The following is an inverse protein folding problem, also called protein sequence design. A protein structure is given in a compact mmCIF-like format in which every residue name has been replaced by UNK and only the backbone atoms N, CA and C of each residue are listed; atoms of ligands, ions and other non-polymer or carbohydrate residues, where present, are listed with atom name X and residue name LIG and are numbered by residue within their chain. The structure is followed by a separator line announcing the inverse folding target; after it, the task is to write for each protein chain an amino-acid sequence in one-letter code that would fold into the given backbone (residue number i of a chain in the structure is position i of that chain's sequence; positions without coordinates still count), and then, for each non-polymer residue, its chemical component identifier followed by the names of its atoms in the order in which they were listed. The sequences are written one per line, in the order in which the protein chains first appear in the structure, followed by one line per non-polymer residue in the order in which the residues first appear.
data_IF_250270619310
#
_entry.id   IF_250270619310
#
_cell.length_a   1.000
_cell.length_b   1.000
_cell.length_c   1.000
_cell.angle_alpha   90.00
_cell.angle_beta   90.00
_cell.angle_gamma   90.00
#
_symmetry.space_group_name_H-M   'P 1'
#
loop_
_entity.id
_entity.type
_entity.pdbx_description
1 polymer ?
#
# COMPACT_ATOMS: atom_id res chain seq x y z
N UNK A 1 -0.29 13.11 81.27
CA UNK A 1 -1.88 12.98 80.69
C UNK A 1 -2.18 13.75 79.75
N UNK A 2 -1.90 15.04 79.77
CA UNK A 2 -3.03 16.13 78.70
C UNK A 2 -2.83 15.41 77.36
N UNK A 3 -1.99 14.70 76.68
CA UNK A 3 -1.87 14.43 75.75
C UNK A 3 -1.87 13.22 75.26
N UNK A 4 -2.68 11.70 76.34
CA UNK A 4 -3.08 11.72 75.99
C UNK A 4 -4.57 11.31 76.12
N UNK A 5 -5.04 12.08 76.65
CA UNK A 5 -6.33 13.18 76.53
C UNK A 5 -6.35 13.58 75.44
N UNK A 6 -5.75 14.43 74.64
CA UNK A 6 -6.00 14.84 73.32
C UNK A 6 -5.89 13.69 72.01
N UNK A 7 -5.05 12.50 72.30
CA UNK A 7 -5.45 11.73 71.27
C UNK A 7 -6.57 10.96 71.44
N UNK A 8 -7.03 10.94 72.54
CA UNK A 8 -8.44 10.35 72.69
C UNK A 8 -9.65 11.20 72.24
N UNK A 9 -9.33 12.14 72.02
CA UNK A 9 -10.16 13.37 71.85
C UNK A 9 -9.86 13.31 70.20
N UNK A 10 -9.00 13.23 69.50
CA UNK A 10 -8.43 13.19 68.08
C UNK A 10 -8.86 11.69 67.12
N UNK A 11 -8.55 10.40 68.07
CA UNK A 11 -8.86 9.29 67.52
C UNK A 11 -10.07 9.30 67.00
N UNK A 12 -11.69 9.18 67.12
CA UNK A 12 -12.81 9.28 66.91
C UNK A 12 -12.71 10.07 65.10
N UNK A 13 -12.13 10.87 65.28
CA UNK A 13 -12.40 12.28 64.16
C UNK A 13 -11.16 11.83 63.20
N UNK A 14 -10.32 11.14 63.28
CA UNK A 14 -8.80 10.44 62.38
C UNK A 14 -9.85 9.14 61.64
N UNK A 15 -10.15 8.29 62.48
CA UNK A 15 -11.08 7.17 61.71
C UNK A 15 -11.95 7.71 61.16
N UNK A 16 -12.59 9.14 60.53
CA UNK A 16 -13.65 9.50 60.04
C UNK A 16 -12.95 9.65 58.39
N UNK A 17 -11.66 11.13 58.94
CA UNK A 17 -11.07 11.79 58.00
C UNK A 17 -10.72 10.86 56.80
N UNK A 18 -9.66 9.85 57.63
CA UNK A 18 -8.66 9.24 57.01
C UNK A 18 -9.36 8.44 55.70
N UNK A 19 -9.79 7.53 56.15
CA UNK A 19 -11.42 6.81 54.70
C UNK A 19 -11.79 7.34 54.12
N UNK A 20 -12.36 8.59 54.87
CA UNK A 20 -13.18 9.33 53.67
C UNK A 20 -12.19 9.87 52.67
N UNK A 21 -11.18 10.47 53.11
CA UNK A 21 -10.18 11.37 52.20
C UNK A 21 -9.72 10.12 51.28
N UNK A 22 -9.29 8.85 51.50
CA UNK A 22 -8.49 7.77 50.29
C UNK A 22 -9.60 7.77 49.99
N UNK A 23 -11.19 7.16 50.20
CA UNK A 23 -12.32 7.03 49.36
C UNK A 23 -12.50 8.04 48.18
N UNK A 24 -12.63 9.42 48.41
CA UNK A 24 -12.57 10.72 47.71
C UNK A 24 -11.67 10.40 46.47
N UNK A 25 -10.63 10.30 47.18
CA UNK A 25 -8.92 10.11 46.14
C UNK A 25 -9.01 8.83 45.11
N UNK A 26 -9.85 7.86 45.77
CA UNK A 26 -9.69 6.72 45.07
C UNK A 26 -11.24 6.80 43.78
N UNK A 27 -12.30 7.58 44.33
CA UNK A 27 -13.24 8.06 43.32
C UNK A 27 -12.75 8.86 42.21
N UNK A 28 -12.11 9.87 42.49
CA UNK A 28 -11.53 10.70 41.42
C UNK A 28 -10.59 10.02 40.41
N UNK A 29 -9.75 8.73 40.88
CA UNK A 29 -8.74 8.26 40.15
C UNK A 29 -9.61 7.75 39.19
N UNK A 30 -10.76 7.01 39.72
CA UNK A 30 -11.58 5.85 38.86
C UNK A 30 -12.55 6.99 37.62
N UNK A 31 -12.85 7.54 38.44
CA UNK A 31 -13.46 9.01 37.10
C UNK A 31 -12.58 9.03 35.69
N UNK A 32 -10.94 10.23 36.66
CA UNK A 32 -10.42 10.46 35.47
C UNK A 32 -9.95 9.03 34.13
N UNK A 33 -9.87 7.99 35.05
CA UNK A 33 -9.44 7.18 34.33
C UNK A 33 -10.04 6.61 33.29
N UNK A 34 -12.16 6.30 33.71
CA UNK A 34 -12.65 6.42 33.01
C UNK A 34 -12.76 6.92 31.50
N UNK A 35 -12.69 8.35 32.11
CA UNK A 35 -12.80 9.10 31.00
C UNK A 35 -11.86 9.23 29.87
N UNK A 36 -10.57 8.68 30.98
CA UNK A 36 -9.16 8.34 30.33
C UNK A 36 -9.67 7.11 28.94
N UNK A 37 -10.62 5.82 29.34
CA UNK A 37 -10.62 4.73 28.90
C UNK A 37 -12.05 5.07 27.29
N UNK A 38 -12.90 6.57 27.91
CA UNK A 38 -14.00 6.48 26.59
C UNK A 38 -13.30 7.52 25.97
N UNK A 39 -12.36 8.21 25.94
CA UNK A 39 -11.44 9.02 24.88
C UNK A 39 -10.47 7.97 23.83
N UNK A 40 -10.14 6.87 24.84
CA UNK A 40 -9.23 5.57 23.62
C UNK A 40 -10.13 5.18 22.84
N UNK A 41 -11.35 4.99 23.75
CA UNK A 41 -12.72 3.72 22.75
C UNK A 41 -12.84 4.63 21.96
N UNK A 42 -13.47 5.81 21.76
CA UNK A 42 -13.35 6.61 20.86
C UNK A 42 -12.52 6.86 19.53
N UNK A 43 -11.00 7.18 20.10
CA UNK A 43 -9.95 6.82 19.17
C UNK A 43 -10.07 5.56 18.46
N UNK A 44 -10.08 4.51 18.78
CA UNK A 44 -10.10 3.19 18.62
C UNK A 44 -11.03 2.72 17.25
N UNK A 45 -12.40 3.58 17.65
CA UNK A 45 -13.44 3.36 16.95
C UNK A 45 -13.18 4.55 15.55
N UNK A 46 -12.71 5.62 15.73
CA UNK A 46 -12.12 6.46 14.39
C UNK A 46 -10.97 6.07 13.91
N UNK A 47 -10.16 5.23 14.38
CA UNK A 47 -8.83 4.44 13.92
C UNK A 47 -9.81 3.69 13.11
N UNK A 48 -10.57 2.02 13.52
CA UNK A 48 -10.97 1.27 12.81
C UNK A 48 -11.40 1.74 11.40
N UNK A 49 -12.74 2.90 11.31
CA UNK A 49 -13.14 3.83 10.41
C UNK A 49 -12.21 3.73 9.26
N UNK A 50 -11.21 4.59 10.19
CA UNK A 50 -9.82 4.69 8.75
C UNK A 50 -8.94 3.87 8.01
N UNK A 51 -9.30 3.03 8.98
CA UNK A 51 -8.08 1.48 8.49
C UNK A 51 -9.34 0.88 7.01
N UNK A 52 -10.57 0.82 7.32
CA UNK A 52 -11.68 0.51 6.48
C UNK A 52 -11.64 1.45 5.14
N UNK A 53 -11.47 2.28 5.34
CA UNK A 53 -11.59 3.17 4.22
C UNK A 53 -10.25 3.42 3.76
N UNK A 54 -8.96 3.07 3.89
CA UNK A 54 -8.03 2.76 3.61
C UNK A 54 -7.84 1.42 2.64
N UNK A 55 -8.57 -0.01 3.27
CA UNK A 55 -8.65 -0.94 2.71
C UNK A 55 -9.87 -1.02 1.38
N UNK A 56 -10.35 -0.02 1.19
CA UNK A 56 -11.44 0.12 0.38
C UNK A 56 -10.46 0.88 -0.86
N UNK A 57 -9.95 1.88 -0.56
CA UNK A 57 -9.03 2.83 -1.45
C UNK A 57 -8.12 1.70 -1.80
N UNK A 58 -7.66 0.83 -1.25
CA UNK A 58 -6.34 -0.28 -1.47
C UNK A 58 -7.15 -1.05 -2.92
N UNK A 59 -8.14 -1.70 -2.37
CA UNK A 59 -8.97 -2.24 -3.36
C UNK A 59 -9.37 -2.02 -4.40
N UNK A 60 -9.73 -0.46 -4.50
CA UNK A 60 -10.08 0.25 -6.07
C UNK A 60 -9.08 0.54 -6.86
N UNK A 61 -7.71 0.80 -5.90
CA UNK A 61 -6.35 0.68 -6.30
C UNK A 61 -5.73 -0.26 -7.06
N UNK A 62 -5.86 -1.41 -6.51
CA UNK A 62 -5.56 -2.78 -7.19
C UNK A 62 -6.10 -2.99 -8.65
N UNK A 63 -7.62 -2.72 -8.44
CA UNK A 63 -8.72 -2.95 -9.74
C UNK A 63 -8.40 -2.00 -10.61
N UNK A 64 -7.91 -0.80 -10.66
CA UNK A 64 -7.21 0.28 -11.41
C UNK A 64 -5.80 -0.32 -12.26
N UNK A 65 -5.25 -0.64 -11.72
CA UNK A 65 -4.10 -0.87 -12.18
C UNK A 65 -3.91 -2.31 -12.67
N UNK A 66 -5.13 -3.21 -12.29
CA UNK A 66 -5.13 -4.47 -13.12
C UNK A 66 -5.51 -4.04 -14.47
N UNK A 67 -6.44 -3.40 -14.70
CA UNK A 67 -7.25 -2.80 -15.86
C UNK A 67 -6.08 -1.97 -16.31
N UNK A 68 -5.27 -1.20 -15.76
CA UNK A 68 -4.06 -0.05 -16.41
C UNK A 68 -3.62 -1.29 -17.32
N UNK A 69 -2.81 -2.08 -16.38
CA UNK A 69 -1.87 -3.27 -16.95
C UNK A 69 -2.39 -4.26 -18.38
N UNK A 70 -3.78 -4.50 -18.14
CA UNK A 70 -4.56 -4.85 -19.22
C UNK A 70 -4.46 -4.13 -20.54
N UNK A 71 -4.77 -3.19 -20.21
CA UNK A 71 -4.43 -1.76 -21.84
C UNK A 71 -3.32 -1.54 -22.25
N UNK A 72 -2.36 -2.04 -20.85
CA UNK A 72 -0.75 -1.52 -21.77
C UNK A 72 -0.77 -2.66 -22.33
N UNK A 73 -0.74 -3.56 -22.04
CA UNK A 73 -0.16 -5.44 -22.59
C UNK A 73 -1.40 -5.22 -23.92
N UNK A 74 -2.43 -4.81 -24.12
CA UNK A 74 -3.00 -4.71 -25.51
C UNK A 74 -2.43 -3.80 -26.26
N UNK A 75 -2.06 -2.81 -25.81
CA UNK A 75 -1.41 -1.55 -26.86
C UNK A 75 0.05 -2.56 -26.86
N UNK A 76 1.31 -3.02 -26.32
CA UNK A 76 2.28 -3.23 -26.28
C UNK A 76 1.86 -4.65 -27.76
N UNK A 77 1.21 -5.48 -27.18
CA UNK A 77 1.04 -6.51 -28.40
C UNK A 77 0.59 -5.81 -29.70
N UNK A 78 -0.15 -4.55 -29.97
CA UNK A 78 -0.80 -4.19 -30.96
C UNK A 78 0.74 -3.91 -31.67
N UNK A 79 1.37 -2.58 -30.70
CA UNK A 79 2.48 -2.00 -31.13
C UNK A 79 3.64 -3.20 -31.77
N UNK A 80 3.95 -4.27 -31.19
CA UNK A 80 4.85 -5.30 -31.52
C UNK A 80 4.25 -6.35 -32.63
N UNK A 81 3.51 -6.37 -32.87
CA UNK A 81 2.27 -7.35 -33.80
C UNK A 81 2.69 -6.14 -35.13
N UNK A 82 2.61 -5.49 -35.18
CA UNK A 82 2.93 -4.20 -36.79
C UNK A 82 4.66 -3.86 -36.71
N UNK A 83 5.31 -3.63 -35.90
CA UNK A 83 6.66 -3.72 -35.87
C UNK A 83 7.50 -4.90 -36.49
N UNK A 84 6.94 -6.16 -35.91
CA UNK A 84 7.66 -7.32 -36.56
C UNK A 84 7.12 -8.04 -37.62
N UNK A 85 6.06 -7.38 -37.90
CA UNK A 85 5.21 -7.76 -39.50
C UNK A 85 5.97 -6.85 -40.33
N UNK A 86 6.50 -5.69 -40.07
CA UNK A 86 6.63 -4.45 -41.36
C UNK A 86 8.22 -5.36 -41.30
N UNK A 87 9.19 -4.98 -40.24
CA UNK A 87 10.20 -5.58 -40.45
C UNK A 87 10.38 -7.16 -41.41
N UNK A 88 9.55 -8.20 -40.91
CA UNK A 88 9.68 -9.36 -41.95
C UNK A 88 9.17 -9.26 -43.43
N UNK A 89 8.37 -8.47 -43.22
CA UNK A 89 8.11 -8.00 -44.65
C UNK A 89 9.03 -7.07 -45.30
N UNK A 90 9.80 -6.71 -44.91
CA UNK A 90 11.18 -5.84 -45.30
C UNK A 90 11.94 -6.80 -45.43
N UNK A 91 12.33 -7.86 -44.77
CA UNK A 91 13.47 -8.75 -44.85
C UNK A 91 14.70 -8.71 -44.13
N UNK A 92 14.60 -7.31 -43.44
CA UNK A 92 15.73 -6.75 -42.72
C UNK A 92 15.42 -6.14 -41.43
N UNK A 93 15.95 -5.85 -40.34
CA UNK A 93 16.06 -5.28 -39.19
C UNK A 93 17.56 -4.38 -38.90
N UNK A 94 17.32 -3.59 -38.51
CA UNK A 94 18.80 -2.96 -37.96
C UNK A 94 18.97 -3.18 -36.14
N UNK A 95 20.58 -2.61 -35.73
CA UNK A 95 20.27 -3.45 -34.43
C UNK A 95 19.82 -2.30 -33.18
N UNK A 96 19.47 -1.15 -33.71
CA UNK A 96 18.75 -0.34 -32.92
C UNK A 96 17.00 -1.12 -32.87
N UNK A 97 16.58 -1.45 -33.76
CA UNK A 97 15.46 -1.98 -33.41
C UNK A 97 15.29 -3.31 -32.93
N UNK A 98 16.59 -4.41 -33.05
CA UNK A 98 16.53 -5.06 -32.33
C UNK A 98 16.26 -4.82 -30.46
N UNK A 99 17.28 -3.64 -30.18
CA UNK A 99 17.18 -3.32 -28.70
C UNK A 99 16.15 -3.04 -28.62
N UNK A 100 15.22 -1.96 -29.18
CA UNK A 100 14.02 -1.44 -28.93
C UNK A 100 12.90 -2.59 -28.70
N UNK A 101 12.53 -3.32 -30.04
CA UNK A 101 11.65 -4.47 -29.58
C UNK A 101 11.48 -5.11 -28.71
N UNK A 102 12.99 -5.57 -28.44
CA UNK A 102 13.18 -6.24 -27.63
C UNK A 102 12.92 -6.23 -25.96
N UNK A 103 13.44 -4.87 -25.90
CA UNK A 103 13.43 -3.94 -24.53
C UNK A 103 10.94 -4.14 -24.27
N UNK A 104 10.76 -3.71 -25.54
CA UNK A 104 9.27 -3.68 -25.47
C UNK A 104 8.84 -5.11 -25.37
N UNK A 105 9.12 -6.13 -25.69
CA UNK A 105 9.02 -7.63 -25.65
C UNK A 105 9.11 -8.15 -24.20
N UNK A 106 10.38 -7.91 -23.42
CA UNK A 106 10.16 -7.97 -22.50
C UNK A 106 9.10 -7.89 -21.21
N UNK A 107 8.56 -6.29 -21.77
CA UNK A 107 7.89 -5.39 -20.62
C UNK A 107 6.44 -5.80 -21.36
N UNK A 108 6.25 -6.32 -22.33
CA UNK A 108 5.07 -7.32 -22.61
C UNK A 108 5.04 -8.74 -22.14
N UNK A 109 5.74 -9.10 -21.90
CA UNK A 109 5.99 -10.60 -21.33
C UNK A 109 5.28 -10.26 -19.86
N UNK A 110 6.35 -9.27 -19.09
CA UNK A 110 6.13 -9.25 -17.91
C UNK A 110 4.80 -8.96 -17.49
N UNK A 111 3.95 -8.25 -18.27
CA UNK A 111 2.64 -8.08 -18.01
C UNK A 111 1.62 -9.25 -18.62
N UNK A 112 2.23 -9.99 -18.40
CA UNK A 112 1.51 -11.46 -18.38
C UNK A 112 1.27 -11.77 -20.04
N UNK A 113 1.91 -11.30 -20.99
CA UNK A 113 1.55 -11.61 -22.50
C UNK A 113 2.48 -12.96 -22.93
N UNK A 114 1.52 -13.51 -23.82
CA UNK A 114 1.00 -14.70 -24.52
C UNK A 114 2.37 -15.10 -25.52
N UNK A 115 2.43 -16.35 -25.79
CA UNK A 115 2.87 -17.22 -26.54
C UNK A 115 3.01 -16.69 -28.43
N UNK A 116 1.73 -16.08 -28.64
CA UNK A 116 1.42 -15.39 -29.95
C UNK A 116 2.25 -14.55 -30.06
N UNK A 117 3.05 -13.57 -29.82
CA UNK A 117 4.03 -12.51 -30.11
C UNK A 117 5.27 -13.16 -30.21
N UNK A 118 5.34 -14.14 -29.60
CA UNK A 118 6.81 -15.08 -29.39
C UNK A 118 7.36 -15.63 -30.66
N UNK A 119 6.22 -15.82 -31.19
CA UNK A 119 6.32 -16.44 -32.75
C UNK A 119 6.80 -15.42 -33.92
N UNK A 120 6.43 -14.44 -33.67
CA UNK A 120 6.91 -13.47 -34.55
C UNK A 120 8.08 -12.34 -33.81
N UNK A 121 8.43 -12.57 -32.52
CA UNK A 121 9.98 -12.44 -32.45
C UNK A 121 10.56 -13.02 -32.79
N UNK A 122 10.49 -14.65 -32.86
CA UNK A 122 11.20 -15.38 -32.87
C UNK A 122 12.05 -15.09 -34.47
N UNK A 123 10.69 -15.18 -35.16
CA UNK A 123 11.42 -14.77 -36.80
C UNK A 123 12.09 -13.28 -36.88
N UNK A 124 11.34 -12.32 -35.95
CA UNK A 124 12.21 -11.36 -36.32
C UNK A 124 13.78 -11.64 -36.02
N UNK A 125 13.87 -12.04 -34.68
CA UNK A 125 15.41 -12.62 -34.58
C UNK A 125 16.29 -12.57 -35.70
N UNK A 126 16.01 -13.49 -36.33
CA UNK A 126 16.35 -14.49 -37.60
C UNK A 126 16.62 -13.67 -38.90
N UNK A 127 16.12 -12.20 -38.83
CA UNK A 127 16.52 -11.09 -39.90
C UNK A 127 17.71 -10.69 -40.14
N UNK A 128 18.12 -10.59 -41.51
CA UNK A 128 19.51 -9.97 -41.92
C UNK A 128 19.29 -8.74 -40.87
N UNK A 129 20.75 -8.04 -40.20
CA UNK A 129 20.81 -6.81 -39.85
C UNK A 129 21.74 -5.87 -40.81
N UNK A 130 21.25 -5.15 -40.62
CA UNK A 130 21.38 -3.60 -41.76
C UNK A 130 21.64 -2.38 -40.76
N UNK A 131 22.89 -1.97 -41.18
CA UNK A 131 22.98 -0.72 -40.63
C UNK A 131 22.27 0.51 -41.56
N UNK A 132 21.40 1.05 -40.33
CA UNK A 132 20.92 2.22 -41.20
C UNK A 132 22.16 2.87 -41.37
N UNK A 133 21.89 3.45 -42.78
CA UNK A 133 23.05 3.82 -43.68
C UNK A 133 22.39 5.28 -42.80
N UNK A 134 22.69 6.28 -42.24
CA UNK A 134 23.06 7.99 -41.97
C UNK A 134 23.31 8.50 -43.34
N UNK A 135 22.05 8.20 -44.61
CA UNK A 135 22.30 9.12 -45.05
C UNK A 135 21.19 10.01 -45.23
N UNK A 136 21.47 11.26 -44.47
CA UNK A 136 20.76 12.66 -44.57
C UNK A 136 19.10 13.08 -43.83
#
# INVERSE_FOLDING_TARGET
LEFLALLDKLTPVLIVIIPSYFSFKSTQNTKETEKQINVLTDKIGDLEKSVHAVEEIGKDNNKNLSLIGKGLQRLQRFRLQENFKKAIRRGNTSQHEIEELSRLYESYVELGGNGAIKILFEKFLELEIKEENDDE
#
